data_IF_502953617327
#
_entry.id   IF_502953617327
#
_cell.length_a   1.000
_cell.length_b   1.000
_cell.length_c   1.000
_cell.angle_alpha   90.00
_cell.angle_beta   90.00
_cell.angle_gamma   90.00
#
_symmetry.space_group_name_H-M   'P 1'
#
loop_
_entity.id
_entity.type
_entity.pdbx_description
1 polymer ?
#
# COMPACT_ATOMS: atom_id res chain seq x y z
N UNK A 1 20.72 22.63 -13.21
CA UNK A 1 19.82 22.92 -12.10
C UNK A 1 19.87 21.08 -11.34
N UNK A 2 19.66 20.06 -12.38
CA UNK A 2 20.19 18.85 -11.87
C UNK A 2 20.77 18.41 -10.59
N UNK A 3 21.93 18.82 -11.00
CA UNK A 3 23.23 18.81 -9.90
C UNK A 3 22.98 19.47 -8.30
N UNK A 4 22.57 21.21 -8.65
CA UNK A 4 22.28 21.56 -7.61
C UNK A 4 21.12 21.36 -6.51
N UNK A 5 19.96 20.62 -6.84
CA UNK A 5 19.06 20.44 -6.75
C UNK A 5 19.46 18.98 -5.41
N UNK A 6 20.44 18.03 -6.28
CA UNK A 6 21.33 17.03 -5.79
C UNK A 6 21.95 17.67 -4.22
N UNK A 7 22.57 18.59 -4.42
CA UNK A 7 23.54 19.19 -3.34
C UNK A 7 22.84 19.33 -2.12
N UNK A 8 21.80 20.20 -2.86
CA UNK A 8 21.07 21.27 -1.84
C UNK A 8 20.07 20.10 -0.80
N UNK A 9 19.66 18.73 -1.47
CA UNK A 9 19.33 17.44 -0.39
C UNK A 9 20.55 17.34 0.54
N UNK A 10 21.10 16.86 -0.07
CA UNK A 10 22.54 16.51 0.63
C UNK A 10 22.85 17.21 1.62
N UNK A 11 22.92 18.41 1.34
CA UNK A 11 23.34 19.78 2.27
C UNK A 11 22.06 19.64 3.49
N UNK A 12 21.04 19.20 3.39
CA UNK A 12 19.60 19.10 4.48
C UNK A 12 19.58 17.64 5.15
N UNK A 13 20.47 16.92 4.62
CA UNK A 13 20.74 15.33 5.34
C UNK A 13 20.25 15.06 6.54
N UNK A 14 21.19 16.07 7.48
CA UNK A 14 20.70 16.08 9.36
C UNK A 14 19.53 16.55 9.48
N UNK A 15 18.44 17.23 8.78
CA UNK A 15 17.05 18.16 8.73
C UNK A 15 15.93 17.16 7.96
N UNK A 16 16.50 16.32 7.32
CA UNK A 16 15.66 14.95 6.87
C UNK A 16 15.57 14.36 7.32
N UNK A 17 16.86 13.64 8.25
CA UNK A 17 16.47 12.35 9.18
C UNK A 17 15.90 12.64 10.26
N UNK A 18 16.59 14.22 11.34
CA UNK A 18 15.85 14.60 12.00
C UNK A 18 14.10 14.83 11.66
N UNK A 19 13.97 15.13 10.81
CA UNK A 19 12.05 15.13 10.07
C UNK A 19 11.63 13.57 10.23
N UNK A 20 11.85 12.61 9.51
CA UNK A 20 11.74 11.63 9.56
C UNK A 20 11.48 10.85 11.22
N UNK A 21 12.96 10.98 11.94
CA UNK A 21 12.39 10.33 13.69
C UNK A 21 11.62 11.07 13.96
N UNK A 22 11.07 12.35 13.40
CA UNK A 22 9.80 13.21 14.65
C UNK A 22 8.38 12.22 14.03
N UNK A 23 8.41 12.12 12.63
CA UNK A 23 7.65 11.47 12.13
C UNK A 23 7.19 9.73 12.84
N UNK A 24 8.40 9.14 13.20
CA UNK A 24 8.46 7.67 13.58
C UNK A 24 8.10 7.95 15.33
N UNK A 25 8.12 8.48 15.77
CA UNK A 25 8.36 9.40 16.97
C UNK A 25 6.58 9.84 17.41
N UNK A 26 6.09 10.42 16.05
CA UNK A 26 4.62 10.83 15.98
C UNK A 26 3.67 9.17 16.18
N UNK A 27 3.33 8.53 16.78
CA UNK A 27 2.97 7.02 16.77
C UNK A 27 1.94 7.25 16.02
N UNK A 28 1.27 6.54 15.05
CA UNK A 28 0.05 6.15 14.25
C UNK A 28 -0.29 5.06 13.86
N UNK A 29 -0.71 4.53 14.79
CA UNK A 29 -0.86 2.64 15.02
C UNK A 29 -2.44 3.17 14.14
N UNK A 30 -2.80 2.37 13.25
CA UNK A 30 -4.16 1.91 13.15
C UNK A 30 -4.31 0.20 12.69
N UNK A 31 -5.46 -0.64 13.84
CA UNK A 31 -6.30 0.66 14.39
C UNK A 31 -5.50 1.37 15.12
N UNK A 32 -6.04 2.22 16.03
CA UNK A 32 -7.39 3.61 15.53
C UNK A 32 -6.86 4.36 14.61
N UNK A 33 -5.76 4.27 14.45
CA UNK A 33 -5.71 5.03 12.83
C UNK A 33 -5.39 6.92 13.32
N UNK A 34 -5.14 7.40 14.04
CA UNK A 34 -4.35 8.51 14.71
C UNK A 34 -3.58 9.10 14.50
N UNK A 35 -4.00 9.62 13.04
CA UNK A 35 -2.41 10.58 12.67
C UNK A 35 -2.41 12.08 12.61
N UNK A 36 -2.73 12.49 13.20
CA UNK A 36 -2.94 13.52 13.59
C UNK A 36 -1.33 14.69 13.82
N UNK A 37 -1.17 13.87 14.64
CA UNK A 37 0.86 14.56 15.24
C UNK A 37 1.08 14.00 14.01
N UNK A 38 1.03 13.53 13.18
CA UNK A 38 2.14 13.11 11.75
C UNK A 38 2.28 14.62 10.92
N UNK A 39 0.31 14.51 10.65
CA UNK A 39 -0.38 15.62 10.08
C UNK A 39 0.32 16.68 10.14
N UNK A 40 0.74 17.12 11.51
CA UNK A 40 0.81 18.49 11.96
C UNK A 40 2.33 18.97 11.68
N UNK A 41 3.47 17.63 12.07
CA UNK A 41 4.63 18.19 11.88
C UNK A 41 5.10 18.15 10.36
N UNK A 42 3.94 17.31 9.13
CA UNK A 42 4.65 17.55 7.84
C UNK A 42 4.35 18.89 7.45
N UNK A 43 2.47 19.34 8.15
CA UNK A 43 1.82 20.63 7.75
C UNK A 43 2.71 21.83 8.41
N UNK A 44 3.53 21.61 9.63
CA UNK A 44 4.63 22.58 10.11
C UNK A 44 6.14 23.02 9.08
N UNK A 45 6.19 21.93 8.63
CA UNK A 45 7.41 21.98 7.52
C UNK A 45 7.05 22.34 6.41
N UNK A 46 6.23 21.98 5.86
CA UNK A 46 5.28 22.78 4.61
C UNK A 46 5.05 24.20 4.84
N UNK A 47 4.60 24.57 6.04
CA UNK A 47 4.26 25.96 6.25
C UNK A 47 5.53 26.99 6.41
N UNK A 48 6.80 26.63 6.27
CA UNK A 48 8.29 27.02 6.40
C UNK A 48 8.62 27.08 4.88
N UNK A 49 8.00 27.27 3.99
CA UNK A 49 8.38 27.12 2.44
C UNK A 49 7.41 27.63 2.09
N UNK A 50 7.29 28.40 0.38
CA UNK A 50 5.88 28.27 -0.43
C UNK A 50 4.98 27.68 -0.74
N UNK A 51 5.35 26.61 -0.65
CA UNK A 51 4.27 25.63 -0.63
C UNK A 51 2.84 25.50 -0.59
N UNK A 52 1.44 25.53 -1.59
CA UNK A 52 0.56 25.47 -1.00
C UNK A 52 -0.03 24.00 -0.37
N UNK A 53 -0.76 24.39 1.00
CA UNK A 53 -1.25 22.91 1.00
C UNK A 53 -2.54 23.43 2.07
N UNK A 54 -3.27 22.16 2.06
CA UNK A 54 -4.61 22.00 2.68
C UNK A 54 -4.47 20.40 3.17
N UNK A 55 -5.08 20.35 4.49
CA UNK A 55 -5.59 19.64 5.58
C UNK A 55 -7.42 19.44 5.37
N UNK A 56 -7.53 17.78 4.89
CA UNK A 56 -8.69 17.53 4.75
C UNK A 56 -9.16 15.83 5.16
N UNK A 57 -10.53 15.93 5.64
CA UNK A 57 -10.58 14.93 6.43
C UNK A 57 -12.65 15.01 6.02
N UNK A 58 -12.84 14.09 6.75
CA UNK A 58 -14.31 13.44 7.04
C UNK A 58 -13.92 12.65 8.27
N UNK A 59 -13.37 12.25 8.93
CA UNK A 59 -12.61 11.94 10.24
C UNK A 59 -11.82 12.51 11.18
N UNK A 60 -11.99 13.14 11.97
CA UNK A 60 -11.09 14.32 12.26
C UNK A 60 -9.38 13.31 12.91
N UNK A 61 -9.86 12.25 13.50
CA UNK A 61 -8.49 11.40 13.66
C UNK A 61 -7.68 11.03 12.21
N UNK A 62 -8.28 11.33 11.61
CA UNK A 62 -7.52 10.51 9.80
C UNK A 62 -7.32 12.16 8.50
N UNK A 63 -6.59 13.34 9.31
CA UNK A 63 -6.71 14.24 8.01
C UNK A 63 -5.68 13.47 7.08
N UNK A 64 -5.81 13.96 5.71
CA UNK A 64 -5.01 14.21 4.67
C UNK A 64 -4.61 15.08 4.39
N UNK A 65 -3.11 15.89 3.87
CA UNK A 65 -2.31 16.77 3.70
C UNK A 65 -2.46 16.36 1.91
N UNK A 66 -2.82 17.73 1.69
CA UNK A 66 -2.45 17.69 0.03
C UNK A 66 -1.66 18.84 -0.24
N UNK A 67 -0.79 18.94 -1.00
CA UNK A 67 0.19 20.42 -1.03
C UNK A 67 0.56 19.87 -2.59
N UNK A 68 0.61 21.48 -3.07
CA UNK A 68 0.95 21.56 -4.63
C UNK A 68 2.05 22.72 -4.59
N UNK A 69 2.61 22.42 -5.98
CA UNK A 69 3.60 23.45 -6.24
C UNK A 69 3.62 23.43 -7.95
N UNK A 70 3.51 24.96 -8.32
CA UNK A 70 3.46 25.00 -9.35
C UNK A 70 1.93 25.06 -10.21
N UNK A 71 1.79 25.34 -11.80
CA UNK A 71 0.20 25.18 -11.66
C UNK A 71 0.44 24.24 -13.21
N UNK A 72 -1.03 23.78 -13.51
CA UNK A 72 -1.10 23.39 -15.01
C UNK A 72 -1.38 21.97 -15.27
N UNK A 73 -1.21 21.98 -16.72
CA UNK A 73 -0.89 20.05 -16.36
C UNK A 73 0.79 20.08 -17.75
N UNK A 74 1.23 19.03 -17.17
CA UNK A 74 0.36 17.86 -16.82
C UNK A 74 0.50 17.71 -15.38
N UNK A 75 0.07 17.05 -14.52
CA UNK A 75 0.33 16.79 -13.16
C UNK A 75 1.18 15.18 -12.33
N UNK A 76 1.77 15.32 -11.62
CA UNK A 76 2.42 14.65 -11.27
C UNK A 76 2.56 14.69 -9.65
N UNK A 77 1.90 13.65 -9.03
CA UNK A 77 0.99 12.93 -8.00
C UNK A 77 2.24 12.01 -7.37
N UNK A 78 2.82 12.96 -5.80
CA UNK A 78 3.68 11.92 -5.15
C UNK A 78 2.44 11.61 -3.74
N UNK A 79 2.35 10.48 -3.19
CA UNK A 79 1.39 10.15 -2.39
C UNK A 79 2.38 8.65 -1.48
N UNK A 80 1.91 9.07 -0.07
CA UNK A 80 2.43 8.27 0.88
C UNK A 80 1.85 8.34 1.89
N UNK A 81 1.63 7.60 2.88
CA UNK A 81 0.69 7.29 4.25
C UNK A 81 1.18 7.30 5.45
N UNK A 82 0.59 7.76 6.58
CA UNK A 82 0.80 8.38 7.70
C UNK A 82 0.61 7.49 9.07
N UNK A 83 -0.20 6.59 8.98
CA UNK A 83 -0.38 5.67 9.54
C UNK A 83 0.56 4.27 9.51
N UNK A 84 0.46 3.64 10.24
CA UNK A 84 1.42 2.46 10.78
C UNK A 84 0.20 1.17 10.98
N UNK A 85 0.78 -0.27 10.98
CA UNK A 85 0.41 -1.73 11.52
C UNK A 85 0.57 -1.23 12.78
N UNK A 86 0.29 -1.92 13.91
CA UNK A 86 0.08 -1.82 15.60
C UNK A 86 1.64 -2.40 15.84
N UNK A 87 2.43 -1.84 16.74
CA UNK A 87 3.51 -2.87 17.06
C UNK A 87 3.72 -4.00 17.58
N UNK A 88 3.05 -5.26 17.60
CA UNK A 88 2.18 -6.21 17.77
C UNK A 88 3.29 -6.15 19.60
N UNK A 89 3.38 -7.12 19.89
CA UNK A 89 4.28 -7.46 21.22
C UNK A 89 5.37 -6.77 21.38
N UNK A 90 5.42 -5.55 21.91
CA UNK A 90 6.45 -4.69 22.42
C UNK A 90 7.51 -5.02 22.94
N UNK A 91 7.65 -6.12 23.87
CA UNK A 91 8.71 -6.87 24.79
C UNK A 91 9.97 -7.73 23.37
N UNK A 92 9.10 -7.64 22.12
CA UNK A 92 9.96 -8.34 21.05
C UNK A 92 10.62 -7.26 20.31
N UNK A 93 10.40 -6.08 20.69
CA UNK A 93 11.24 -5.38 20.15
C UNK A 93 12.87 -4.57 20.86
N UNK A 94 13.54 -4.83 20.00
CA UNK A 94 15.06 -4.14 20.97
C UNK A 94 15.34 -2.94 21.28
N UNK A 95 14.91 -2.18 20.33
CA UNK A 95 14.45 -0.67 20.13
C UNK A 95 13.19 -0.22 20.39
N UNK A 96 12.58 0.89 20.75
CA UNK A 96 11.80 1.13 21.54
C UNK A 96 10.61 1.71 19.76
N UNK A 97 9.71 1.01 19.63
CA UNK A 97 9.18 0.78 18.22
C UNK A 97 9.01 2.75 17.75
N UNK A 98 8.45 3.74 18.92
CA UNK A 98 8.63 4.90 18.78
C UNK A 98 9.43 5.92 18.86
N UNK A 99 11.01 5.48 19.71
CA UNK A 99 12.17 5.96 19.76
C UNK A 99 12.80 6.90 18.82
N UNK A 100 12.48 5.99 17.49
CA UNK A 100 13.61 6.84 16.28
C UNK A 100 14.94 6.77 16.70
N UNK A 101 15.21 5.81 17.16
CA UNK A 101 17.22 5.55 17.58
C UNK A 101 17.14 5.27 16.14
N UNK A 102 18.52 6.60 16.66
CA UNK A 102 19.60 5.94 15.09
C UNK A 102 20.71 5.38 15.61
N UNK A 103 20.47 4.23 15.25
CA UNK A 103 22.57 3.37 15.05
C UNK A 103 23.03 3.16 14.30
N UNK A 104 23.89 3.53 14.26
CA UNK A 104 24.99 3.60 12.58
C UNK A 104 24.24 4.56 11.79
N UNK A 105 24.03 4.06 10.98
CA UNK A 105 23.14 4.35 9.40
C UNK A 105 21.99 4.10 9.63
N UNK A 106 21.03 3.73 10.75
CA UNK A 106 19.75 2.69 11.09
C UNK A 106 18.66 3.35 12.12
N UNK A 107 18.10 4.20 11.33
CA UNK A 107 17.02 4.79 12.10
C UNK A 107 15.63 3.77 12.66
N UNK A 108 15.57 3.05 13.51
CA UNK A 108 15.31 1.68 14.21
C UNK A 108 13.25 2.27 14.22
N UNK A 109 12.46 2.15 13.81
CA UNK A 109 11.12 2.40 14.67
C UNK A 109 9.99 1.81 13.95
N UNK A 110 8.69 1.96 14.59
CA UNK A 110 7.69 1.35 13.20
C UNK A 110 7.31 2.47 12.65
N UNK A 111 7.04 2.13 11.49
CA UNK A 111 6.68 3.23 10.46
C UNK A 111 8.30 3.84 9.78
N UNK A 112 9.44 3.42 10.47
CA UNK A 112 10.57 4.24 9.56
C UNK A 112 11.10 3.89 8.03
N UNK A 113 10.52 2.41 7.76
CA UNK A 113 10.99 2.02 6.59
C UNK A 113 9.18 1.97 5.68
N UNK A 114 7.73 1.74 6.95
CA UNK A 114 6.49 1.66 5.94
C UNK A 114 6.07 2.35 6.61
N UNK A 115 5.57 4.08 5.77
CA UNK A 115 6.29 4.51 4.59
C UNK A 115 6.56 5.63 4.97
N UNK A 116 6.50 5.66 6.12
CA UNK A 116 7.06 7.37 6.44
C UNK A 116 8.60 8.21 5.94
N UNK A 117 9.06 7.29 5.87
CA UNK A 117 10.76 7.54 5.53
C UNK A 117 10.58 8.25 3.67
N UNK A 118 9.20 7.15 3.37
CA UNK A 118 8.89 7.91 1.36
C UNK A 118 8.09 9.35 2.00
N UNK A 119 7.25 9.63 2.96
CA UNK A 119 6.58 10.82 2.96
C UNK A 119 7.81 11.72 3.66
N UNK A 120 9.09 11.29 4.27
CA UNK A 120 9.98 12.49 4.92
C UNK A 120 10.88 12.91 3.04
N UNK A 121 11.15 11.43 2.36
CA UNK A 121 11.94 12.03 1.32
C UNK A 121 10.97 12.90 0.17
N UNK A 122 10.20 12.42 -0.06
CA UNK A 122 9.06 13.54 -0.57
C UNK A 122 8.79 14.72 -0.06
N UNK A 123 8.70 15.01 1.23
CA UNK A 123 8.43 15.92 1.71
C UNK A 123 9.71 17.10 1.10
N UNK A 124 10.81 16.98 1.69
CA UNK A 124 12.27 17.39 1.19
C UNK A 124 12.26 17.77 -0.36
N UNK A 125 12.04 16.49 -1.15
CA UNK A 125 12.34 16.88 -2.64
C UNK A 125 10.92 18.25 -2.88
N UNK A 126 9.93 18.04 -2.65
CA UNK A 126 9.31 19.11 -2.79
C UNK A 126 9.58 20.69 -2.14
N UNK A 127 10.60 20.23 -0.70
CA UNK A 127 11.17 21.44 -0.44
C UNK A 127 12.15 22.09 -1.41
N UNK A 128 13.24 21.17 -1.78
CA UNK A 128 14.09 21.91 -2.84
C UNK A 128 14.02 22.05 -4.01
N UNK A 129 12.62 21.63 -4.91
CA UNK A 129 12.04 22.15 -5.78
C UNK A 129 11.16 23.44 -5.62
N UNK A 130 10.34 23.82 -4.37
CA UNK A 130 10.39 24.85 -4.27
C UNK A 130 11.03 26.00 -4.19
N UNK A 131 12.56 25.89 -4.64
CA UNK A 131 13.60 26.51 -4.39
C UNK A 131 13.77 26.80 -6.10
N UNK A 132 13.50 25.88 -6.64
CA UNK A 132 13.87 26.47 -8.36
C UNK A 132 12.26 26.40 -9.23
N UNK A 133 12.59 27.28 -10.01
CA UNK A 133 11.28 27.69 -10.56
C UNK A 133 11.87 27.47 -12.21
N UNK A 134 10.56 27.72 -12.95
CA UNK A 134 9.22 27.80 -12.64
C UNK A 134 9.38 25.64 -13.43
N UNK A 135 8.52 25.01 -12.73
CA UNK A 135 7.58 23.78 -12.98
C UNK A 135 6.87 24.28 -14.30
N UNK A 136 6.79 23.46 -15.08
CA UNK A 136 5.83 23.08 -16.01
C UNK A 136 4.59 22.39 -16.21
N UNK A 137 3.91 22.35 -14.75
CA UNK A 137 3.12 21.90 -14.65
C UNK A 137 3.03 21.79 -12.84
N UNK A 138 1.90 20.99 -12.47
CA UNK A 138 1.95 20.51 -10.76
C UNK A 138 2.24 19.63 -10.66
N UNK A 139 3.08 19.60 -9.72
CA UNK A 139 3.78 18.88 -8.72
C UNK A 139 2.82 18.50 -7.32
N UNK A 140 1.96 17.09 -7.01
CA UNK A 140 1.05 17.35 -5.79
C UNK A 140 1.66 16.37 -4.97
N UNK A 141 1.52 16.76 -3.61
CA UNK A 141 1.90 15.78 -2.68
C UNK A 141 1.21 15.39 -1.87
N UNK A 142 0.64 14.14 -1.06
CA UNK A 142 -0.44 13.86 -0.62
C UNK A 142 0.15 12.79 0.55
N UNK A 143 0.25 13.34 1.98
CA UNK A 143 0.42 12.38 3.12
C UNK A 143 -0.90 12.05 3.68
N UNK A 144 -1.62 10.35 3.25
CA UNK A 144 -2.53 9.98 3.52
C UNK A 144 -2.59 9.23 4.78
N UNK A 145 -3.82 9.14 5.17
CA UNK A 145 -4.41 8.36 6.40
C UNK A 145 -4.89 7.06 5.94
N UNK A 146 -4.79 5.97 6.46
CA UNK A 146 -5.97 4.74 6.52
C UNK A 146 -5.61 3.30 5.54
N UNK A 147 -4.40 3.66 5.13
CA UNK A 147 -3.67 3.04 4.16
C UNK A 147 -3.60 1.65 4.54
N UNK A 148 -3.10 1.59 5.60
CA UNK A 148 -2.83 -0.12 6.33
C UNK A 148 -3.89 -0.85 6.50
N UNK A 149 -5.41 -0.02 6.71
CA UNK A 149 -6.79 -1.25 6.71
C UNK A 149 -7.67 -0.95 5.50
N UNK A 150 -7.36 -0.12 4.50
CA UNK A 150 -8.00 0.04 3.07
C UNK A 150 -7.77 1.33 2.66
N UNK A 151 -7.16 2.37 2.77
CA UNK A 151 -7.36 3.72 2.07
C UNK A 151 -8.61 4.38 1.98
N UNK A 152 -9.66 4.05 2.67
CA UNK A 152 -11.26 4.52 2.59
C UNK A 152 -11.44 5.71 3.19
N UNK A 153 -10.52 6.41 4.38
CA UNK A 153 -10.43 7.49 5.03
C UNK A 153 -9.14 8.28 4.05
N UNK A 154 -8.07 7.89 3.51
CA UNK A 154 -7.17 8.38 2.49
C UNK A 154 -7.48 8.53 1.48
N UNK A 155 -6.23 7.99 0.36
CA UNK A 155 -6.57 8.07 -1.23
C UNK A 155 -7.74 7.86 -1.34
N UNK A 156 -8.56 7.17 -1.14
CA UNK A 156 -10.07 6.67 -1.67
C UNK A 156 -10.70 7.91 -1.77
N UNK A 157 -11.07 8.77 -0.49
CA UNK A 157 -11.81 9.73 -0.04
C UNK A 157 -11.42 11.40 -0.89
N UNK A 158 -9.93 10.93 -1.03
CA UNK A 158 -9.53 12.08 -1.87
C UNK A 158 -10.19 12.29 -3.50
N UNK A 159 -9.65 10.84 -4.18
CA UNK A 159 -10.10 10.39 -5.31
C UNK A 159 -11.62 10.53 -5.94
N UNK A 160 -12.52 10.00 -4.32
CA UNK A 160 -13.76 10.18 -4.88
C UNK A 160 -14.30 11.35 -5.18
N UNK A 161 -14.11 12.44 -3.93
CA UNK A 161 -14.09 14.04 -4.27
C UNK A 161 -13.49 14.63 -5.61
N UNK A 162 -13.37 14.03 -5.85
CA UNK A 162 -12.25 15.07 -6.95
C UNK A 162 -11.42 15.94 -6.71
N UNK A 163 -10.59 15.21 -5.53
CA UNK A 163 -9.57 16.90 -5.53
C UNK A 163 -8.43 15.95 -6.15
N UNK A 164 -8.23 15.15 -6.74
CA UNK A 164 -6.97 14.61 -7.02
C UNK A 164 -7.44 14.42 -8.67
N UNK A 165 -6.49 14.46 -9.40
CA UNK A 165 -6.89 14.11 -10.69
C UNK A 165 -4.93 14.19 -11.69
N UNK A 166 -4.57 13.48 -11.05
CA UNK A 166 -3.17 13.07 -11.62
C UNK A 166 -2.80 12.83 -12.87
N UNK A 167 -1.84 12.86 -13.87
CA UNK A 167 -1.61 12.50 -14.76
C UNK A 167 -0.92 11.38 -14.84
N UNK A 168 -0.35 11.36 -14.06
CA UNK A 168 1.40 10.39 -13.43
C UNK A 168 1.39 10.29 -12.15
N UNK A 169 1.43 9.26 -11.63
CA UNK A 169 1.39 8.93 -9.93
C UNK A 169 2.84 8.26 -9.27
N UNK A 170 3.40 8.54 -8.37
CA UNK A 170 4.42 7.64 -7.39
C UNK A 170 3.85 7.49 -6.37
N UNK A 171 3.71 6.47 -5.91
CA UNK A 171 3.79 5.89 -4.18
C UNK A 171 4.97 5.68 -3.52
N UNK A 172 4.78 6.29 -2.37
CA UNK A 172 5.84 6.22 -1.93
C UNK A 172 5.57 5.22 -0.87
N UNK A 173 6.11 3.85 -1.59
CA UNK A 173 6.24 2.34 -0.43
C UNK A 173 7.76 2.05 -0.40
N UNK A 174 7.88 0.66 0.24
CA UNK A 174 9.27 0.32 0.30
C UNK A 174 9.92 -0.65 -0.48
N UNK A 175 10.09 -0.68 -0.80
CA UNK A 175 10.93 -0.85 -2.69
C UNK A 175 12.36 -0.95 -2.75
N UNK A 176 13.25 -0.75 -1.34
CA UNK A 176 14.60 -0.69 -1.50
C UNK A 176 15.12 -0.09 -2.37
N UNK A 177 14.32 1.43 -2.85
CA UNK A 177 15.04 2.45 -4.13
C UNK A 177 14.93 1.62 -5.55
N UNK A 178 14.14 0.60 -5.16
CA UNK A 178 13.97 -0.01 -6.71
C UNK A 178 12.72 0.99 -7.50
N UNK A 179 12.44 0.82 -9.03
CA UNK A 179 11.27 0.92 -9.41
C UNK A 179 10.40 -0.14 -9.58
N UNK A 180 9.33 0.03 -9.04
CA UNK A 180 8.42 -1.19 -9.11
C UNK A 180 6.76 -0.66 -10.14
N UNK A 181 6.86 -1.73 -11.18
CA UNK A 181 5.96 -0.95 -11.96
C UNK A 181 4.65 -1.72 -12.61
N UNK A 182 4.32 -3.15 -11.79
CA UNK A 182 3.77 -3.95 -10.96
C UNK A 182 3.39 -4.36 -9.82
N UNK A 183 2.04 -4.56 -9.57
CA UNK A 183 1.54 -4.88 -7.95
C UNK A 183 0.75 -5.80 -8.38
N UNK A 184 0.61 -6.69 -7.02
CA UNK A 184 -0.78 -7.62 -7.38
C UNK A 184 -1.61 -7.09 -6.74
N UNK A 185 -2.51 -7.63 -7.04
CA UNK A 185 -4.29 -7.09 -6.32
C UNK A 185 -4.47 -8.03 -4.97
N UNK A 186 -5.66 -7.33 -4.25
CA UNK A 186 -5.95 -8.00 -3.25
C UNK A 186 -7.43 -7.75 -3.30
N UNK A 187 -7.50 -9.60 -2.65
CA UNK A 187 -9.22 -9.55 -2.62
C UNK A 187 -9.35 -10.74 -1.30
N UNK A 188 -10.29 -10.14 -0.16
CA UNK A 188 -10.62 -10.78 0.81
C UNK A 188 -12.08 -11.14 0.76
N UNK A 189 -12.05 -12.39 1.15
CA UNK A 189 -13.38 -12.75 0.65
C UNK A 189 -13.91 -13.74 2.50
N UNK A 190 -14.99 -13.00 2.78
CA UNK A 190 -15.85 -14.31 3.74
C UNK A 190 -16.99 -15.30 2.98
N UNK A 191 -16.50 -16.18 3.89
CA UNK A 191 -17.66 -17.23 3.03
C UNK A 191 -18.25 -17.64 4.77
N UNK A 192 -19.60 -17.91 4.71
CA UNK A 192 -20.55 -18.64 5.91
C UNK A 192 -21.20 -19.36 5.45
N UNK A 193 -21.19 -20.70 5.95
CA UNK A 193 -22.06 -22.02 5.68
C UNK A 193 -22.80 -22.28 6.74
N UNK A 194 -24.40 -22.67 6.40
CA UNK A 194 -25.18 -22.87 6.88
C UNK A 194 -25.94 -23.95 7.66
N UNK A 195 -26.11 -24.29 8.73
CA UNK A 195 -27.30 -25.74 9.31
C UNK A 195 -27.52 -25.88 9.56
N UNK A 196 -27.91 -26.64 10.51
CA UNK A 196 -29.09 -26.74 11.88
C UNK A 196 -28.90 -27.90 12.65
N UNK A 197 -29.08 -26.82 13.86
CA UNK A 197 -28.51 -27.41 15.43
C UNK A 197 -29.47 -29.00 15.54
N UNK A 198 -28.25 -29.72 16.24
CA UNK A 198 -29.45 -31.10 17.22
C UNK A 198 -28.23 -31.35 17.96
N UNK A 199 -28.68 -32.34 18.92
CA UNK A 199 -28.60 -32.51 19.63
C UNK A 199 -26.74 -33.58 19.02
N UNK A 200 -25.77 -33.33 19.52
CA UNK A 200 -24.57 -34.37 19.28
C UNK A 200 -24.64 -35.62 19.10
N UNK A 201 -25.55 -36.45 19.72
CA UNK A 201 -25.75 -37.73 19.76
C UNK A 201 -27.02 -38.45 18.80
N UNK A 202 -27.53 -37.44 18.11
CA UNK A 202 -28.67 -37.66 17.01
C UNK A 202 -28.37 -36.83 15.64
N UNK A 203 -26.83 -36.93 15.44
CA UNK A 203 -26.45 -35.36 14.49
C UNK A 203 -27.27 -35.88 13.43
N UNK A 204 -28.10 -36.44 12.76
CA UNK A 204 -28.68 -37.24 11.76
C UNK A 204 -29.64 -36.26 11.24
N UNK A 205 -30.48 -35.82 12.92
CA UNK A 205 -31.49 -34.71 12.85
C UNK A 205 -30.96 -33.14 12.41
N UNK A 206 -29.56 -33.11 12.29
CA UNK A 206 -29.00 -31.53 12.04
C UNK A 206 -28.48 -31.48 10.92
N UNK A 207 -27.66 -30.54 10.28
CA UNK A 207 -26.75 -30.32 9.51
C UNK A 207 -25.87 -29.33 9.72
N UNK A 208 -24.13 -29.75 9.71
CA UNK A 208 -23.14 -30.01 10.03
C UNK A 208 -22.75 -28.47 9.45
N UNK A 209 -22.58 -27.61 9.64
CA UNK A 209 -22.11 -26.13 9.24
C UNK A 209 -20.56 -26.32 9.41
N UNK A 210 -19.94 -26.60 10.29
CA UNK A 210 -18.50 -26.84 9.74
C UNK A 210 -18.09 -27.81 9.25
N UNK A 211 -19.00 -29.04 8.59
CA UNK A 211 -18.53 -30.27 7.70
C UNK A 211 -18.75 -29.22 6.62
N UNK A 212 -19.47 -28.81 6.14
CA UNK A 212 -20.17 -28.01 5.44
C UNK A 212 -19.04 -26.94 4.74
N UNK A 213 -18.64 -26.45 5.29
CA UNK A 213 -17.11 -25.73 5.45
C UNK A 213 -16.00 -26.06 4.94
N UNK A 214 -15.44 -27.15 5.44
CA UNK A 214 -14.43 -28.21 5.44
C UNK A 214 -14.26 -28.40 3.93
N UNK A 215 -15.31 -29.20 3.03
CA UNK A 215 -15.68 -29.73 1.82
C UNK A 215 -15.76 -28.13 1.33
N UNK A 216 -16.30 -26.88 1.27
CA UNK A 216 -15.78 -25.74 0.47
C UNK A 216 -14.68 -25.38 0.28
N UNK A 217 -13.63 -25.10 1.66
CA UNK A 217 -12.66 -24.76 2.08
C UNK A 217 -11.52 -25.66 0.87
N UNK A 218 -12.01 -27.11 1.23
CA UNK A 218 -10.92 -28.35 0.10
C UNK A 218 -11.34 -27.97 -1.60
N UNK A 219 -12.45 -27.61 -1.99
CA UNK A 219 -13.02 -27.69 -3.33
C UNK A 219 -12.15 -26.19 -3.66
N UNK A 220 -12.01 -25.12 -3.05
CA UNK A 220 -11.47 -24.03 -2.99
C UNK A 220 -9.57 -24.29 -3.07
N UNK A 221 -9.55 -24.82 -2.34
CA UNK A 221 -7.85 -25.18 -2.66
C UNK A 221 -7.28 -26.07 -3.49
N UNK A 222 -8.22 -26.66 -3.85
CA UNK A 222 -7.89 -27.65 -4.76
C UNK A 222 -8.07 -26.83 -6.64
N UNK A 223 -9.59 -26.75 -6.48
CA UNK A 223 -10.01 -26.18 -7.80
C UNK A 223 -8.88 -24.64 -7.82
N UNK A 224 -9.57 -23.42 -6.97
CA UNK A 224 -8.80 -22.50 -7.43
C UNK A 224 -7.57 -22.55 -7.30
N UNK A 225 -6.90 -22.38 -5.43
CA UNK A 225 -5.66 -22.44 -5.72
C UNK A 225 -4.73 -23.74 -6.46
N UNK A 226 -4.80 -24.61 -7.26
CA UNK A 226 -4.36 -25.76 -8.12
C UNK A 226 -4.27 -25.00 -9.68
N UNK A 227 -5.50 -24.22 -9.48
CA UNK A 227 -4.86 -23.19 -11.16
C UNK A 227 -4.19 -22.39 -11.04
N UNK A 228 -4.44 -22.00 -9.69
CA UNK A 228 -2.97 -20.86 -9.60
C UNK A 228 -1.56 -21.01 -9.69
N UNK A 229 -1.27 -22.54 -9.34
CA UNK A 229 0.33 -23.14 -9.04
C UNK A 229 0.75 -22.82 -10.76
N UNK A 230 0.11 -22.77 -12.11
CA UNK A 230 0.70 -22.46 -12.65
C UNK A 230 0.61 -21.42 -13.53
N UNK A 231 0.27 -20.30 -12.72
CA UNK A 231 0.23 -18.85 -13.25
C UNK A 231 1.48 -17.95 -13.19
N UNK A 232 2.16 -17.36 -14.13
CA UNK A 232 3.41 -16.85 -13.78
C UNK A 232 3.06 -15.11 -13.80
N UNK A 233 4.20 -14.56 -14.10
CA UNK A 233 4.21 -12.68 -14.24
C UNK A 233 5.30 -12.45 -14.30
N UNK A 234 6.13 -11.49 -15.17
CA UNK A 234 7.71 -11.40 -14.92
C UNK A 234 7.95 -10.64 -14.18
N UNK A 235 7.24 -9.63 -13.71
CA UNK A 235 7.73 -9.08 -12.17
C UNK A 235 7.24 -9.14 -11.05
N UNK A 236 5.82 -9.88 -10.95
CA UNK A 236 5.72 -10.52 -9.33
C UNK A 236 5.46 -11.75 -9.39
N UNK A 237 5.71 -12.12 -7.92
CA UNK A 237 5.37 -13.93 -7.79
C UNK A 237 4.23 -14.12 -8.14
N UNK A 238 3.96 -15.74 -7.88
CA UNK A 238 2.82 -16.26 -8.56
C UNK A 238 1.84 -15.47 -7.61
N UNK A 239 0.32 -15.65 -8.12
CA UNK A 239 -0.80 -15.09 -7.24
C UNK A 239 -1.26 -16.49 -6.04
N UNK A 240 -1.57 -16.39 -5.24
CA UNK A 240 -2.04 -16.76 -3.78
C UNK A 240 -3.34 -16.91 -3.46
N UNK A 241 -3.38 -17.98 -2.77
CA UNK A 241 -4.97 -18.14 -1.85
C UNK A 241 -4.27 -18.89 -0.75
N UNK A 242 -4.99 -18.18 0.31
CA UNK A 242 -4.41 -18.47 2.27
C UNK A 242 -6.30 -18.37 2.51
N UNK A 243 -6.21 -19.37 3.18
CA UNK A 243 -7.38 -19.45 4.30
C UNK A 243 -6.50 -18.32 5.74
N UNK A 244 -7.38 -17.82 5.88
CA UNK A 244 -7.06 -16.57 6.86
C UNK A 244 -7.19 -16.86 8.65
N UNK A 245 -8.62 -17.13 8.36
CA UNK A 245 -9.31 -17.86 9.70
C UNK A 245 -10.42 -18.58 9.08
N UNK A 246 -10.88 -19.50 10.65
CA UNK A 246 -12.33 -20.17 10.84
C UNK A 246 -12.20 -19.86 11.73
N UNK A 247 -14.07 -19.68 12.01
CA UNK A 247 -14.44 -20.04 13.38
C UNK A 247 -15.96 -20.53 13.13
N UNK A 248 -16.53 -21.93 14.01
CA UNK A 248 -17.57 -22.36 14.39
C UNK A 248 -18.15 -22.93 14.84
N UNK A 249 -19.63 -23.34 15.40
CA UNK A 249 -20.17 -24.09 16.24
C UNK A 249 -20.44 -23.65 18.02
N UNK A 250 -20.60 -23.94 18.30
CA UNK A 250 -20.98 -23.05 20.27
C UNK A 250 -20.54 -24.20 21.26
N UNK A 251 -21.03 -25.33 20.97
CA UNK A 251 -20.35 -26.50 22.47
C UNK A 251 -20.28 -27.97 21.64
N UNK A 252 -19.03 -29.11 22.17
CA UNK A 252 -19.00 -30.45 21.58
C UNK A 252 -19.81 -31.07 21.09
N UNK A 253 -21.21 -31.03 21.97
CA UNK A 253 -21.92 -31.68 21.94
C UNK A 253 -23.37 -31.26 21.45
N UNK A 254 -23.17 -30.13 20.35
CA UNK A 254 -24.37 -29.47 19.15
C UNK A 254 -23.82 -29.62 17.99
N UNK A 255 -24.77 -29.80 17.58
CA UNK A 255 -24.77 -29.99 15.56
C UNK A 255 -23.85 -28.36 15.37
N UNK A 256 -23.16 -27.46 14.82
CA UNK A 256 -22.92 -26.70 14.37
C UNK A 256 -23.88 -26.20 13.35
N UNK A 257 -24.53 -24.91 13.28
CA UNK A 257 -25.88 -24.56 12.47
C UNK A 257 -25.05 -23.53 11.74
N UNK A 258 -23.69 -22.87 12.24
CA UNK A 258 -23.02 -21.88 11.62
C UNK A 258 -21.26 -22.02 11.57
N UNK A 259 -20.66 -21.80 10.31
CA UNK A 259 -19.19 -21.87 10.37
C UNK A 259 -19.11 -20.84 9.51
N UNK A 260 -17.97 -20.19 9.85
CA UNK A 260 -17.11 -18.95 9.01
C UNK A 260 -16.07 -19.15 8.85
N UNK A 261 -15.54 -18.46 7.87
CA UNK A 261 -14.04 -18.73 7.37
C UNK A 261 -13.92 -16.97 6.17
N UNK A 262 -11.91 -16.75 6.16
CA UNK A 262 -12.30 -15.90 5.44
C UNK A 262 -10.76 -16.24 4.55
N UNK A 263 -10.72 -15.47 3.73
CA UNK A 263 -9.85 -15.86 2.75
C UNK A 263 -8.79 -14.64 1.81
N UNK A 264 -7.44 -14.99 1.80
CA UNK A 264 -6.75 -13.75 1.29
C UNK A 264 -6.72 -14.34 -0.33
N UNK A 265 -6.99 -13.78 -0.89
CA UNK A 265 -6.37 -13.91 -2.35
C UNK A 265 -5.65 -13.02 -3.48
N UNK A 266 -4.48 -13.06 -3.60
CA UNK A 266 -3.71 -12.03 -4.08
C UNK A 266 -3.39 -12.62 -5.59
N UNK A 267 -4.21 -11.29 -6.64
CA UNK A 267 -4.00 -11.45 -8.05
C UNK A 267 -3.12 -10.92 -8.53
N UNK A 268 -3.11 -11.73 -9.95
CA UNK A 268 -1.87 -10.68 -11.13
C UNK A 268 -1.99 -9.82 -11.59
N UNK A 269 -1.86 -9.18 -12.48
CA UNK A 269 -2.06 -7.93 -13.05
C UNK A 269 -2.94 -8.65 -14.72
N UNK A 270 -2.78 -9.81 -15.08
CA UNK A 270 -3.52 -10.57 -16.24
C UNK A 270 -4.94 -11.00 -15.43
N UNK A 271 -5.17 -10.88 -14.15
CA UNK A 271 -6.45 -10.93 -13.33
C UNK A 271 -7.21 -9.90 -13.06
N UNK A 272 -8.45 -9.57 -13.03
CA UNK A 272 -9.63 -8.88 -12.83
C UNK A 272 -9.83 -9.62 -11.30
N UNK A 273 -10.59 -8.34 -10.48
CA UNK A 273 -11.29 -9.00 -9.17
C UNK A 273 -12.42 -9.49 -9.97
N UNK A 274 -13.68 -9.14 -10.62
CA UNK A 274 -14.75 -10.03 -10.83
C UNK A 274 -14.43 -11.41 -11.17
N UNK A 275 -13.43 -11.49 -12.01
CA UNK A 275 -13.14 -12.94 -12.54
C UNK A 275 -12.49 -13.82 -11.32
N UNK A 276 -11.81 -13.10 -10.73
CA UNK A 276 -11.32 -14.02 -9.34
C UNK A 276 -12.17 -14.16 -8.30
N UNK A 277 -13.61 -13.37 -7.87
CA UNK A 277 -14.88 -13.43 -7.44
C UNK A 277 -15.33 -14.95 -7.80
N UNK A 278 -15.26 -14.37 -9.25
CA UNK A 278 -16.26 -15.57 -9.93
C UNK A 278 -15.84 -17.16 -10.06
N UNK A 279 -14.65 -17.34 -9.32
CA UNK A 279 -13.50 -18.65 -9.37
C UNK A 279 -14.39 -19.34 -8.42
N UNK A 280 -14.59 -18.47 -7.30
CA UNK A 280 -15.11 -19.06 -5.55
C UNK A 280 -16.25 -19.33 -5.88
N UNK A 281 -17.01 -18.44 -6.40
CA UNK A 281 -18.56 -18.81 -6.58
C UNK A 281 -19.00 -19.76 -7.18
N UNK A 282 -17.97 -19.95 -8.10
CA UNK A 282 -18.43 -21.45 -9.06
C UNK A 282 -17.69 -22.56 -8.91
N UNK A 283 -16.92 -23.24 -7.43
CA UNK A 283 -16.75 -24.05 -6.49
C UNK A 283 -17.84 -23.88 -6.07
N UNK A 284 -18.48 -23.37 -5.00
CA UNK A 284 -19.42 -23.11 -4.20
C UNK A 284 -21.03 -23.12 -4.80
N UNK A 285 -21.26 -23.16 -6.10
CA UNK A 285 -22.05 -22.87 -7.01
C UNK A 285 -22.03 -25.00 -7.53
N UNK A 286 -21.16 -25.47 -8.01
CA UNK A 286 -21.04 -27.12 -8.15
C UNK A 286 -21.02 -28.06 -6.95
N UNK A 287 -20.80 -27.42 -5.62
CA UNK A 287 -20.92 -28.04 -4.50
C UNK A 287 -22.47 -27.94 -3.88
N UNK A 288 -23.23 -26.81 -4.10
CA UNK A 288 -24.14 -26.90 -4.45
C UNK A 288 -25.28 -27.87 -4.91
N UNK A 289 -24.80 -27.60 -6.45
CA UNK A 289 -25.77 -28.29 -6.97
C UNK A 289 -25.20 -30.18 -7.01
N UNK A 290 -24.46 -30.52 -6.24
CA UNK A 290 -24.40 -31.51 -6.22
C UNK A 290 -24.83 -32.12 -4.51
N UNK A 291 -24.97 -31.04 -3.71
CA UNK A 291 -25.48 -31.08 -2.41
C UNK A 291 -26.14 -30.09 -2.05
N UNK A 292 -27.98 -30.50 -2.56
CA UNK A 292 -28.54 -29.14 -2.21
C UNK A 292 -28.50 -29.02 -0.85
N UNK A 293 -28.52 -29.75 0.19
CA UNK A 293 -28.42 -29.16 1.33
C UNK A 293 -27.17 -28.35 2.00
N UNK A 294 -26.17 -27.95 1.10
CA UNK A 294 -24.83 -27.32 1.48
C UNK A 294 -25.35 -25.88 0.97
N UNK A 295 -25.53 -25.06 2.20
CA UNK A 295 -25.46 -23.60 1.89
C UNK A 295 -24.37 -23.00 2.83
N UNK A 296 -24.23 -21.94 1.34
CA UNK A 296 -22.64 -21.12 1.37
C UNK A 296 -23.00 -19.77 0.80
N UNK A 297 -22.98 -18.65 1.65
CA UNK A 297 -23.30 -17.35 1.04
C UNK A 297 -20.91 -16.95 0.79
N UNK A 298 -20.69 -16.03 -0.30
CA UNK A 298 -19.87 -15.41 -0.50
C UNK A 298 -19.85 -14.04 -0.09
N UNK A 299 -19.09 -13.59 0.49
CA UNK A 299 -19.22 -11.88 0.83
C UNK A 299 -17.32 -11.76 0.12
N UNK A 300 -17.35 -10.44 -0.40
CA UNK A 300 -15.84 -9.75 -0.86
C UNK A 300 -15.63 -8.20 0.55
N UNK A 301 -15.02 -8.83 1.33
CA UNK A 301 -14.67 -7.85 2.47
C UNK A 301 -13.99 -6.67 1.97
N UNK A 302 -12.82 -7.14 1.52
CA UNK A 302 -12.15 -6.05 0.69
C UNK A 302 -11.72 -6.61 -1.00
N UNK A 303 -11.43 -5.71 -1.69
CA UNK A 303 -11.01 -5.53 -3.07
C UNK A 303 -9.87 -4.57 -3.46
N UNK A 304 -8.95 -4.51 -4.43
CA UNK A 304 -8.44 -3.82 -4.64
C UNK A 304 -7.24 -4.68 -6.30
N UNK A 305 -7.56 -3.81 -7.77
CA UNK A 305 -6.88 -4.46 -8.53
C UNK A 305 -5.69 -4.57 -8.63
N UNK A 306 -5.02 -5.01 -9.17
CA UNK A 306 -3.73 -5.30 -9.23
C UNK A 306 -3.15 -4.20 -10.19
N UNK A 307 -1.51 -3.23 -10.42
CA UNK A 307 -0.87 -2.44 -11.36
C UNK A 307 -0.12 -2.92 -11.74
N UNK A 308 -0.29 -2.74 -13.17
CA UNK A 308 0.72 -2.79 -14.07
C UNK A 308 0.86 -1.33 -15.41
N UNK A 309 1.86 -1.01 -14.71
CA UNK A 309 2.40 0.63 -15.85
C UNK A 309 3.50 0.00 -16.89
N UNK A 310 2.80 0.16 -18.58
CA UNK A 310 3.35 -0.23 -19.08
C UNK A 310 4.81 0.45 -19.60
N UNK A 311 6.08 -0.26 -19.54
CA UNK A 311 7.35 -0.25 -19.87
C UNK A 311 7.67 1.01 -20.65
N UNK A 312 6.79 1.28 -21.61
CA UNK A 312 6.60 2.47 -22.53
C UNK A 312 6.30 3.84 -21.89
N UNK A 313 5.83 3.43 -21.00
CA UNK A 313 4.66 5.18 -20.58
C UNK A 313 5.77 5.91 -19.64
N UNK A 314 5.99 6.91 -19.91
CA UNK A 314 6.40 8.29 -19.86
C UNK A 314 6.93 8.51 -18.75
N UNK A 315 6.51 8.18 -17.48
CA UNK A 315 6.80 8.44 -15.87
C UNK A 315 7.98 6.99 -16.10
N UNK A 316 7.75 5.65 -16.44
CA UNK A 316 8.67 4.69 -16.29
C UNK A 316 9.93 5.23 -17.08
N UNK A 317 9.68 5.44 -17.83
CA UNK A 317 11.25 5.78 -19.23
C UNK A 317 11.61 6.80 -18.04
N UNK A 318 11.12 7.90 -17.51
CA UNK A 318 11.40 9.15 -16.85
C UNK A 318 12.35 8.39 -15.45
N UNK A 319 11.94 7.61 -14.75
CA UNK A 319 12.05 7.16 -13.59
C UNK A 319 13.22 6.20 -14.04
N UNK A 320 13.46 5.61 -14.58
CA UNK A 320 14.85 4.55 -15.09
C UNK A 320 15.60 5.36 -16.01
N UNK A 321 15.38 6.80 -16.33
CA UNK A 321 16.81 7.84 -16.23
C UNK A 321 17.53 8.22 -15.30
N UNK A 322 16.38 8.80 -14.25
CA UNK A 322 16.50 8.82 -13.15
C UNK A 322 17.64 7.90 -12.21
N UNK A 323 16.82 6.75 -12.32
CA UNK A 323 17.45 5.38 -11.45
C UNK A 323 19.08 5.80 -11.97
N UNK A 324 19.22 5.50 -13.92
CA UNK A 324 21.10 5.23 -13.71
C UNK A 324 21.12 6.63 -13.61
N UNK A 325 20.82 7.32 -13.40
CA UNK A 325 22.17 8.65 -13.12
C UNK A 325 22.14 8.78 -11.48
N UNK A 326 20.89 8.20 -10.44
CA UNK A 326 21.75 7.92 -9.46
C UNK A 326 22.39 6.31 -8.82
N UNK A 327 23.09 6.05 -9.77
CA UNK A 327 23.47 4.51 -9.59
C UNK A 327 22.83 3.66 -9.49
N UNK A 328 21.41 3.85 -9.54
CA UNK A 328 20.35 2.67 -8.83
C UNK A 328 20.33 1.67 -10.02
N UNK A 329 19.71 0.45 -10.05
CA UNK A 329 19.05 -0.46 -10.44
C UNK A 329 17.86 -0.15 -11.34
N UNK A 330 18.37 0.09 -12.62
CA UNK A 330 17.05 0.62 -13.92
C UNK A 330 15.99 -0.39 -14.03
N UNK A 331 16.35 -1.37 -13.92
CA UNK A 331 15.17 -2.43 -14.17
C UNK A 331 14.10 -2.59 -13.68
N UNK A 332 12.96 -2.74 -14.07
CA UNK A 332 11.80 -2.66 -12.90
C UNK A 332 11.36 -4.11 -12.28
N UNK A 333 10.83 -3.89 -11.48
CA UNK A 333 10.32 -5.06 -10.49
C UNK A 333 8.51 -4.94 -10.25
N UNK A 334 8.43 -6.32 -9.58
CA UNK A 334 6.89 -6.35 -8.66
C UNK A 334 7.01 -6.04 -7.59
N UNK A 335 6.17 -5.37 -7.05
CA UNK A 335 5.60 -4.96 -5.43
C UNK A 335 4.39 -6.20 -5.53
N UNK A 336 4.73 -6.73 -4.34
CA UNK A 336 4.12 -7.99 -3.39
C UNK A 336 2.89 -7.35 -2.72
N UNK A 337 3.42 -6.24 -1.95
CA UNK A 337 2.18 -5.94 -0.95
C UNK A 337 1.30 -5.20 -2.30
N UNK A 338 0.20 -5.05 -1.48
CA UNK A 338 -0.84 -3.96 -2.02
C UNK A 338 -0.56 -2.55 -1.56
N UNK A 339 -0.85 -1.76 -2.12
CA UNK A 339 -0.54 -0.11 -2.01
C UNK A 339 -1.82 0.59 -2.85
N UNK A 340 -1.92 2.07 -2.27
CA UNK A 340 -3.01 3.06 -2.62
C UNK A 340 -2.70 3.15 -3.73
N UNK A 341 -2.14 3.19 -4.78
CA UNK A 341 -1.88 3.56 -5.84
C UNK A 341 -3.20 2.65 -6.80
N UNK A 342 -3.93 1.50 -6.16
CA UNK A 342 -4.81 1.03 -6.81
C UNK A 342 -5.91 1.64 -7.28
N UNK A 343 -5.96 2.68 -6.45
CA UNK A 343 -7.10 3.73 -6.38
C UNK A 343 -7.08 4.47 -8.24
N UNK A 344 -5.58 5.16 -8.22
CA UNK A 344 -5.36 5.38 -9.62
C UNK A 344 -5.48 4.47 -10.94
N UNK A 345 -4.57 3.58 -10.71
CA UNK A 345 -4.63 2.26 -11.76
C UNK A 345 -5.80 1.91 -12.20
N UNK A 346 -7.47 2.00 -11.25
CA UNK A 346 -8.34 1.39 -11.85
C UNK A 346 -8.84 2.53 -12.64
N UNK A 347 -8.53 4.06 -12.61
CA UNK A 347 -8.77 5.33 -13.50
C UNK A 347 -8.09 5.44 -14.48
N UNK A 348 -7.22 4.49 -14.79
CA UNK A 348 -6.14 4.63 -16.15
C UNK A 348 -4.91 5.05 -15.97
N UNK A 349 -4.80 5.76 -14.72
CA UNK A 349 -3.94 6.22 -14.79
C UNK A 349 -2.18 5.53 -14.25
N UNK A 350 -1.14 6.02 -15.23
CA UNK A 350 0.03 5.46 -14.77
C UNK A 350 0.65 5.96 -13.64
N UNK A 351 0.99 4.23 -12.95
CA UNK A 351 1.07 4.72 -11.39
C UNK A 351 2.49 3.83 -11.33
N UNK A 352 3.75 4.41 -10.46
CA UNK A 352 4.56 3.40 -10.30
C UNK A 352 4.71 3.42 -8.71
N UNK A 353 5.10 2.72 -7.63
CA UNK A 353 5.93 2.86 -6.85
C UNK A 353 7.10 2.69 -6.16
N UNK A 354 7.83 3.86 -5.33
CA UNK A 354 9.24 3.70 -5.42
C UNK A 354 9.35 4.09 -3.73
N UNK A 355 10.42 3.56 -3.20
CA UNK A 355 10.36 3.90 -1.48
C UNK A 355 11.60 3.29 -1.41
N UNK A 356 12.37 4.12 -0.23
CA UNK A 356 13.36 3.50 0.19
C UNK A 356 13.34 2.75 1.73
N UNK A 357 14.13 1.57 2.26
CA UNK A 357 13.74 0.32 2.75
C UNK A 357 13.68 -0.73 2.40
N UNK A 358 14.05 -2.27 3.07
CA UNK A 358 14.00 -3.04 2.77
C UNK A 358 12.45 -3.87 2.77
N UNK A 359 12.08 -4.30 1.55
CA UNK A 359 10.22 -4.73 1.80
C UNK A 359 9.61 -5.57 3.06
N UNK A 360 11.18 -6.66 3.39
CA UNK A 360 11.24 -7.64 3.84
C UNK A 360 10.91 -7.27 5.61
N UNK A 361 11.35 -5.61 5.87
CA UNK A 361 11.10 -5.58 6.94
C UNK A 361 9.75 -4.40 7.49
N UNK A 362 8.82 -4.83 5.96
CA UNK A 362 7.42 -4.03 6.59
C UNK A 362 6.63 -5.02 7.55
N UNK A 363 6.24 -4.49 8.47
CA UNK A 363 5.32 -5.17 9.36
C UNK A 363 5.81 -5.83 10.29
N UNK A 364 7.35 -5.88 10.49
CA UNK A 364 8.05 -6.76 11.16
C UNK A 364 8.34 -5.91 12.57
N UNK A 365 8.95 -6.57 13.48
CA UNK A 365 9.51 -6.18 14.76
C UNK A 365 11.04 -5.72 14.33
N UNK A 366 11.67 -4.61 15.30
CA UNK A 366 13.00 -3.96 14.95
C UNK A 366 13.20 -3.53 13.63
N UNK A 367 11.80 -2.96 13.02
CA UNK A 367 11.94 -2.42 11.51
C UNK A 367 12.71 -1.08 11.77
N UNK A 368 13.46 -0.95 10.18
CA UNK A 368 14.07 0.40 10.42
C UNK A 368 14.44 0.46 9.16
N UNK A 369 15.02 1.62 8.74
CA UNK A 369 15.17 2.20 7.73
C UNK A 369 17.02 2.59 7.51
N UNK A 370 17.63 2.56 6.60
CA UNK A 370 19.20 3.01 6.22
C UNK A 370 18.74 4.54 5.65
N UNK A 371 19.34 5.28 6.55
CA UNK A 371 19.38 7.45 6.13
C UNK A 371 19.69 7.77 4.72
N UNK A 372 20.88 6.18 4.68
CA UNK A 372 21.10 7.00 3.04
C UNK A 372 20.18 6.67 1.56
N UNK A 373 19.35 5.63 2.34
CA UNK A 373 18.27 5.08 1.21
C UNK A 373 16.83 6.35 1.21
N UNK A 374 16.85 6.80 2.67
CA UNK A 374 15.84 8.01 2.72
C UNK A 374 16.66 9.09 1.81
N UNK A 375 17.56 9.34 1.90
CA UNK A 375 18.41 10.43 1.30
C UNK A 375 18.45 10.18 -0.38
N UNK A 376 18.50 9.43 -0.72
CA UNK A 376 18.67 8.66 -2.19
C UNK A 376 17.23 8.89 -2.86
N UNK A 377 16.29 8.18 -2.01
CA UNK A 377 14.93 8.43 -2.54
C UNK A 377 14.42 10.27 -2.50
N UNK A 378 14.90 10.89 -1.48
CA UNK A 378 14.29 12.18 -1.68
C UNK A 378 15.12 12.82 -3.03
N UNK A 379 16.59 12.76 -3.85
CA UNK A 379 16.94 12.86 -4.89
C UNK A 379 16.22 12.59 -5.86
N UNK A 380 15.85 11.33 -5.82
CA UNK A 380 15.13 10.52 -6.92
C UNK A 380 13.98 11.42 -7.21
N UNK A 381 12.82 11.40 -6.20
CA UNK A 381 11.71 11.94 -5.91
C UNK A 381 12.13 13.88 -6.95
N UNK A 382 12.97 14.44 -6.34
CA UNK A 382 12.93 15.58 -6.88
C UNK A 382 13.77 15.99 -8.55
N UNK A 383 14.47 14.82 -8.73
CA UNK A 383 14.97 14.55 -9.97
C UNK A 383 13.76 13.93 -11.06
N UNK A 384 13.13 12.99 -10.48
CA UNK A 384 11.68 12.65 -11.56
C UNK A 384 10.69 13.68 -11.72
N UNK A 385 10.82 14.55 -10.64
CA UNK A 385 9.44 15.65 -10.86
C UNK A 385 10.32 17.20 -11.85
N UNK A 386 11.52 16.99 -11.68
CA UNK A 386 12.59 17.86 -13.06
C UNK A 386 11.57 17.31 -14.29
N UNK A 387 12.38 16.18 -14.28
CA UNK A 387 12.73 15.53 -15.61
C UNK A 387 10.76 15.40 -15.92
N UNK A 388 9.96 15.04 -15.63
CA UNK A 388 8.55 15.40 -15.28
C UNK A 388 7.51 16.29 -15.84
N UNK A 389 8.15 17.45 -15.47
CA UNK A 389 7.80 18.80 -14.81
C UNK A 389 8.54 20.34 -15.28
N UNK A 390 9.66 19.71 -15.75
CA UNK A 390 10.75 20.70 -16.14
C UNK A 390 10.76 20.89 -16.95
N UNK A 391 12.05 22.78 -17.55
CA UNK A 391 11.69 22.87 -19.19
C UNK A 391 12.07 22.00 -20.43
N UNK A 392 11.97 22.37 -21.15
CA UNK A 392 12.85 21.28 -22.70
C UNK A 392 14.46 21.51 -22.22
N UNK A 393 14.85 22.31 -21.46
CA UNK A 393 16.40 22.23 -21.67
C UNK A 393 16.54 20.69 -20.31
N UNK A 394 15.84 20.81 -19.22
CA UNK A 394 15.79 19.28 -17.96
C UNK A 394 15.36 18.60 -18.29
N UNK A 395 14.61 17.66 -19.76
CA UNK A 395 13.61 16.78 -19.79
C UNK A 395 15.20 15.81 -20.62
N UNK A 396 15.87 16.58 -20.83
CA UNK A 396 17.36 15.59 -21.46
C UNK A 396 18.42 15.09 -20.65
#
# INVERSE_FOLDING_TARGET
MNHAIVEQIERRRASIIGFLAGLVRAASPNPPGDTRRVADLIAGRLRATSVDFQVLSDEPRKPNIVARLGAGRPELLFTSHMDTVPVGNPKAWRHDPFGAELVGSRLHGRGAADAKASLAAMVAAMEALGTVLPLHGTLTLTAVSDEEVGGVKGTEYLVDRGILHPDHVVVGEITANRLATAEKGVLWLRIVTHGRAAHGSTPWEGSNAISAMLRVLDAIETQVGGALRGMTHPLTPPPSLSIGTIRGGVATNVVPDWCEATLDRRTLPSETIPEAVAQVERVIAELHRADPTLQADLEVIQSGPPIETPLDAPIVQAAQAVARRLELPDAPVGYQQASDGRFFAERGVPTILFGPGQPELAHTVDEFVDVHDVITAAKFYALLALRMLGGADERS
#
